data_IF_169238458099
#
_entry.id   IF_169238458099
#
_cell.length_a   1.000
_cell.length_b   1.000
_cell.length_c   1.000
_cell.angle_alpha   90.00
_cell.angle_beta   90.00
_cell.angle_gamma   90.00
#
_symmetry.space_group_name_H-M   'P 1'
#
loop_
_entity.id
_entity.type
_entity.pdbx_description
1 polymer ?
#
# COMPACT_ATOMS: atom_id res chain seq x y z
N UNK A 1 34.14 -31.51 -16.19
CA UNK A 1 35.64 -31.66 -15.55
C UNK A 1 36.10 -30.34 -15.27
N UNK A 2 36.90 -30.30 -13.77
CA UNK A 2 37.36 -28.96 -13.39
C UNK A 2 36.02 -28.78 -12.25
N UNK A 3 37.22 -28.14 -11.33
CA UNK A 3 36.35 -28.47 -9.96
C UNK A 3 36.36 -27.06 -9.35
N UNK A 4 35.77 -27.02 -8.53
CA UNK A 4 35.14 -25.95 -7.11
C UNK A 4 36.58 -24.87 -6.42
N UNK A 5 36.20 -23.00 -6.50
CA UNK A 5 36.67 -23.05 -5.37
C UNK A 5 35.87 -22.56 -4.32
N UNK A 6 36.22 -23.26 -3.25
CA UNK A 6 35.94 -22.83 -1.74
C UNK A 6 37.21 -22.37 -1.06
N UNK A 7 37.03 -21.30 -0.57
CA UNK A 7 37.82 -20.22 0.72
C UNK A 7 36.93 -19.75 1.31
N UNK A 8 36.22 -19.76 2.79
CA UNK A 8 37.23 -19.00 4.03
C UNK A 8 37.07 -17.70 4.20
N UNK A 9 36.05 -17.79 5.23
CA UNK A 9 36.14 -16.82 6.46
C UNK A 9 38.01 -17.25 7.01
N UNK A 10 38.45 -15.82 7.78
CA UNK A 10 37.64 -15.63 9.45
C UNK A 10 38.42 -14.70 9.97
N UNK A 11 38.50 -14.17 11.31
CA UNK A 11 37.53 -13.57 12.18
C UNK A 11 38.37 -12.50 12.25
N UNK A 12 37.76 -11.26 13.26
CA UNK A 12 38.23 -10.58 14.02
C UNK A 12 37.02 -10.41 15.50
N UNK A 13 37.40 -10.65 16.62
CA UNK A 13 37.11 -10.26 17.89
C UNK A 13 37.75 -9.50 18.50
N UNK A 14 36.92 -9.23 19.86
CA UNK A 14 36.90 -7.90 20.81
C UNK A 14 36.83 -6.39 20.43
N UNK A 15 35.76 -5.65 21.20
CA UNK A 15 36.24 -5.68 22.33
C UNK A 15 34.90 -5.10 23.00
N UNK A 16 34.65 -5.11 24.82
CA UNK A 16 33.53 -4.22 25.24
C UNK A 16 34.20 -2.51 25.70
N UNK A 17 32.92 -1.73 26.34
CA UNK A 17 32.58 -1.17 27.16
C UNK A 17 31.24 -0.82 27.73
N UNK A 18 31.23 -1.04 29.11
CA UNK A 18 30.52 -0.81 30.15
C UNK A 18 30.40 0.91 30.10
N UNK A 19 29.04 1.33 30.27
CA UNK A 19 28.44 2.04 30.76
C UNK A 19 27.36 1.97 31.61
N UNK A 20 27.14 1.54 32.97
CA UNK A 20 26.03 1.80 33.92
C UNK A 20 25.86 3.15 34.19
N UNK A 21 24.57 3.67 34.22
CA UNK A 21 24.40 4.89 35.04
C UNK A 21 22.86 4.96 35.46
N UNK A 22 23.15 4.43 36.94
CA UNK A 22 21.77 4.71 37.63
C UNK A 22 21.39 5.84 38.45
N UNK A 23 20.35 6.47 38.34
CA UNK A 23 20.03 7.63 38.69
C UNK A 23 18.22 7.23 39.63
N UNK A 24 18.86 6.98 40.59
CA UNK A 24 17.62 7.02 42.01
C UNK A 24 17.42 8.52 42.62
N UNK A 25 16.15 9.06 43.10
CA UNK A 25 15.71 9.98 43.96
C UNK A 25 14.72 10.86 43.41
N UNK A 26 13.47 10.30 44.23
CA UNK A 26 12.68 10.54 45.43
C UNK A 26 12.45 12.13 45.68
N UNK A 27 11.19 12.48 46.11
CA UNK A 27 10.36 12.87 46.95
C UNK A 27 8.98 13.50 46.77
N UNK A 28 8.15 13.32 47.52
CA UNK A 28 6.91 13.48 47.85
C UNK A 28 6.50 14.87 47.95
N UNK A 29 5.00 15.37 47.67
CA UNK A 29 4.59 16.18 48.12
C UNK A 29 2.84 16.12 47.87
N UNK A 30 2.09 16.02 48.67
CA UNK A 30 0.60 16.27 48.31
C UNK A 30 -0.12 17.35 49.03
N UNK A 31 -1.33 17.62 48.91
CA UNK A 31 -2.82 17.43 49.78
C UNK A 31 -3.94 18.07 49.22
N UNK A 32 -5.32 17.53 49.17
CA UNK A 32 -5.87 17.94 48.95
C UNK A 32 -7.13 19.63 49.17
N UNK A 33 -7.99 19.76 48.62
CA UNK A 33 -9.15 19.85 48.91
C UNK A 33 -10.13 20.65 47.17
N UNK A 34 -11.00 19.39 46.95
CA UNK A 34 -12.72 19.51 47.50
C UNK A 34 -13.75 20.51 46.79
N UNK A 35 -14.21 19.75 46.61
CA UNK A 35 -16.15 19.94 46.04
C UNK A 35 -16.01 20.33 44.72
N UNK A 36 -16.99 20.01 43.84
CA UNK A 36 -18.07 19.87 43.17
C UNK A 36 -18.34 18.53 41.88
N UNK A 37 -20.25 18.51 42.02
CA UNK A 37 -20.68 17.14 41.28
C UNK A 37 -20.48 17.69 40.62
N UNK A 38 -20.38 16.94 39.08
CA UNK A 38 -21.11 17.08 37.91
C UNK A 38 -21.17 15.74 37.05
N UNK A 39 -21.78 14.93 36.36
CA UNK A 39 -22.24 14.11 36.36
C UNK A 39 -20.92 13.30 35.03
N UNK A 40 -20.59 12.34 35.31
CA UNK A 40 -19.74 11.39 34.96
C UNK A 40 -19.65 10.98 33.49
N UNK A 41 -18.45 12.36 32.82
CA UNK A 41 -17.99 11.94 31.67
C UNK A 41 -16.95 10.31 31.49
N UNK A 42 -17.53 9.90 30.80
CA UNK A 42 -16.24 8.35 30.48
C UNK A 42 -15.31 9.14 29.70
N UNK A 43 -14.16 9.86 30.55
CA UNK A 43 -12.91 10.05 29.98
C UNK A 43 -12.13 8.39 29.95
N UNK A 44 -12.07 8.05 28.60
CA UNK A 44 -11.36 6.51 28.25
C UNK A 44 -9.70 7.47 28.50
N UNK A 45 -9.17 6.46 30.06
CA UNK A 45 -7.72 6.62 30.22
C UNK A 45 -6.70 5.87 29.47
N UNK A 46 -5.78 6.85 28.73
CA UNK A 46 -4.72 5.88 28.01
C UNK A 46 -3.82 5.71 29.05
N UNK A 47 -4.16 4.45 29.85
CA UNK A 47 -3.53 3.88 30.03
C UNK A 47 -2.75 2.30 28.89
N UNK A 48 -2.07 3.26 28.43
CA UNK A 48 -1.28 1.72 27.50
C UNK A 48 -0.71 1.18 28.21
N UNK A 49 -1.45 0.36 28.83
CA UNK A 49 -0.63 -1.41 29.28
C UNK A 49 -0.31 -1.99 28.03
N UNK A 50 1.34 -1.90 27.89
CA UNK A 50 1.74 -2.71 26.70
C UNK A 50 2.49 -3.71 27.23
N UNK A 51 1.03 -4.90 26.65
CA UNK A 51 0.89 -6.20 26.67
C UNK A 51 2.19 -6.64 26.16
N UNK A 52 2.15 -8.25 27.18
CA UNK A 52 3.78 -8.75 26.82
C UNK A 52 3.54 -9.20 25.12
N UNK A 53 4.75 -9.01 24.62
CA UNK A 53 4.77 -9.73 23.15
C UNK A 53 4.08 -10.43 23.11
N UNK A 54 4.19 -11.42 24.16
CA UNK A 54 3.89 -12.74 23.77
C UNK A 54 2.04 -13.32 23.84
N UNK A 55 1.33 -11.88 24.44
CA UNK A 55 -0.11 -12.22 24.29
C UNK A 55 -0.94 -11.41 23.34
N UNK A 56 0.04 -10.89 22.29
CA UNK A 56 -0.57 -9.36 21.44
C UNK A 56 -1.04 -10.79 19.93
N UNK A 57 -2.38 -9.83 19.85
CA UNK A 57 -2.67 -10.28 18.31
C UNK A 57 -3.11 -9.22 17.18
N UNK A 58 -3.40 -9.52 15.85
CA UNK A 58 -4.16 -8.45 15.44
C UNK A 58 -5.56 -8.23 16.13
N UNK A 59 -6.23 -7.18 16.22
CA UNK A 59 -7.13 -6.49 16.37
C UNK A 59 -7.70 -5.14 15.73
N UNK A 60 -9.29 -5.47 15.30
CA UNK A 60 -9.66 -4.04 14.71
C UNK A 60 -9.50 -3.94 14.04
N UNK A 61 -9.40 -2.29 13.76
CA UNK A 61 -9.20 -2.01 11.67
C UNK A 61 -8.14 -1.76 11.50
N UNK A 62 -7.63 -2.19 10.00
CA UNK A 62 -6.35 -2.79 9.39
C UNK A 62 -6.13 -2.29 8.22
N UNK A 63 -5.51 -1.64 7.60
CA UNK A 63 -5.04 -1.39 6.28
C UNK A 63 -3.69 -2.43 5.96
N UNK A 64 -4.44 -3.32 4.80
CA UNK A 64 -3.19 -4.14 4.20
C UNK A 64 -2.80 -3.68 2.71
N UNK A 65 -1.75 -3.41 2.37
CA UNK A 65 -1.18 -3.32 0.97
C UNK A 65 -0.29 -4.86 0.69
N UNK A 66 -1.14 -4.83 -0.46
CA UNK A 66 -0.88 -6.38 -1.19
C UNK A 66 0.55 -5.95 -2.43
N UNK A 67 1.62 -6.07 -2.69
CA UNK A 67 2.34 -5.51 -3.58
C UNK A 67 2.58 -6.49 -4.52
N UNK A 68 2.69 -6.61 -5.67
CA UNK A 68 3.03 -7.81 -7.37
C UNK A 68 4.63 -7.80 -7.20
N UNK A 69 5.53 -8.67 -6.89
CA UNK A 69 6.68 -8.54 -7.07
C UNK A 69 7.00 -9.51 -8.76
N UNK A 70 6.62 -10.40 -8.63
CA UNK A 70 6.75 -11.26 -10.15
C UNK A 70 5.54 -12.31 -10.32
N UNK A 71 5.50 -12.16 -11.44
CA UNK A 71 4.11 -13.18 -12.65
C UNK A 71 5.07 -14.14 -13.00
N UNK A 72 4.08 -15.81 -13.05
CA UNK A 72 4.98 -16.54 -13.79
C UNK A 72 4.82 -16.58 -15.18
N UNK A 73 3.76 -15.53 -15.73
CA UNK A 73 3.68 -15.62 -17.47
C UNK A 73 4.27 -14.09 -17.94
N UNK A 74 4.67 -13.48 -17.27
CA UNK A 74 5.56 -12.50 -17.27
C UNK A 74 7.17 -12.59 -16.93
N UNK A 75 7.95 -12.66 -17.87
CA UNK A 75 9.57 -12.83 -17.00
C UNK A 75 9.82 -11.09 -16.73
N UNK A 76 9.40 -10.25 -16.92
CA UNK A 76 10.01 -8.58 -17.12
C UNK A 76 8.89 -7.96 -16.61
N UNK A 77 8.42 -8.67 -15.49
CA UNK A 77 6.88 -7.86 -14.91
C UNK A 77 7.78 -6.73 -14.10
N UNK A 78 7.56 -5.15 -14.60
CA UNK A 78 7.81 -4.14 -13.78
C UNK A 78 7.13 -4.39 -12.37
N UNK A 79 8.21 -4.44 -11.02
CA UNK A 79 7.19 -4.82 -9.50
C UNK A 79 6.58 -3.43 -9.26
N UNK A 80 5.80 -4.04 -8.40
CA UNK A 80 4.92 -2.67 -7.30
C UNK A 80 3.63 -2.35 -7.70
N UNK A 81 3.06 -3.13 -8.70
CA UNK A 81 1.78 -3.33 -8.74
C UNK A 81 0.66 -3.62 -7.26
N UNK A 82 0.38 -1.94 -6.75
CA UNK A 82 0.38 -2.15 -5.51
C UNK A 82 -1.64 -2.11 -5.46
N UNK A 83 -2.30 -2.77 -4.53
CA UNK A 83 -3.58 -2.97 -3.76
C UNK A 83 -3.90 -2.32 -2.44
N UNK A 84 -4.19 -1.84 -2.09
CA UNK A 84 -4.69 -1.47 -0.06
C UNK A 84 -6.57 -2.00 -0.30
N UNK A 85 -6.42 -2.92 1.06
CA UNK A 85 -7.36 -3.50 1.29
C UNK A 85 -7.67 -3.04 2.78
N UNK A 86 -9.16 -3.10 3.56
CA UNK A 86 -9.27 -2.68 5.15
C UNK A 86 -9.97 -3.55 5.49
N UNK A 87 -9.64 -4.54 6.47
CA UNK A 87 -10.53 -5.50 7.16
C UNK A 87 -10.53 -4.59 8.64
N UNK A 88 -11.47 -5.62 9.58
CA UNK A 88 -11.82 -5.52 10.33
C UNK A 88 -11.70 -7.30 11.31
N UNK A 89 -10.60 -6.74 12.18
CA UNK A 89 -9.76 -8.06 12.49
C UNK A 89 -10.28 -8.58 13.87
N UNK A 90 -11.20 -9.94 13.80
CA UNK A 90 -11.63 -9.59 15.02
C UNK A 90 -11.16 -11.56 15.81
N UNK A 91 -10.24 -11.28 17.02
CA UNK A 91 -9.93 -12.24 17.36
C UNK A 91 -10.77 -13.85 17.87
N UNK A 92 -10.75 -15.21 17.87
CA UNK A 92 -11.21 -15.86 18.33
C UNK A 92 -11.18 -15.96 19.81
N UNK A 93 -10.25 -15.63 20.37
CA UNK A 93 -10.06 -15.84 21.93
C UNK A 93 -9.71 -14.39 22.58
N UNK A 94 -9.98 -14.59 23.62
CA UNK A 94 -9.58 -13.66 24.81
C UNK A 94 -8.24 -13.30 24.98
N UNK A 95 -7.03 -14.04 24.94
CA UNK A 95 -6.02 -13.86 25.60
C UNK A 95 -5.05 -14.49 24.64
N UNK A 96 -3.90 -14.04 24.46
CA UNK A 96 -2.60 -14.88 23.14
C UNK A 96 -2.96 -14.81 21.73
N UNK A 97 -2.00 -15.46 21.17
CA UNK A 97 -2.06 -15.53 19.97
C UNK A 97 -2.94 -17.02 19.96
N UNK A 98 -4.13 -16.95 18.31
CA UNK A 98 -5.38 -16.94 18.19
C UNK A 98 -6.04 -16.73 16.77
N UNK A 99 -6.61 -17.75 15.97
CA UNK A 99 -7.34 -17.45 15.02
C UNK A 99 -7.71 -16.11 14.74
N UNK A 100 -7.97 -15.30 13.65
CA UNK A 100 -8.62 -14.20 13.92
C UNK A 100 -9.41 -13.93 12.04
N UNK A 101 -10.53 -13.40 12.94
CA UNK A 101 -11.69 -13.47 11.74
C UNK A 101 -11.38 -12.07 11.10
N UNK A 102 -12.14 -11.93 9.78
CA UNK A 102 -11.54 -11.29 8.86
C UNK A 102 -13.23 -10.24 7.74
N UNK A 103 -13.45 -9.63 8.42
CA UNK A 103 -14.47 -8.81 7.79
C UNK A 103 -14.12 -7.59 6.83
N UNK A 104 -14.40 -7.43 6.34
CA UNK A 104 -13.86 -5.98 5.18
C UNK A 104 -14.75 -4.87 5.87
N UNK A 105 -14.00 -3.83 5.98
CA UNK A 105 -14.00 -2.89 6.89
C UNK A 105 -14.30 -1.56 5.93
N UNK A 106 -14.93 -1.35 5.33
CA UNK A 106 -15.30 0.02 4.34
C UNK A 106 -16.51 -0.24 3.54
N UNK A 107 -17.22 0.96 3.00
CA UNK A 107 -18.18 0.65 1.90
C UNK A 107 -17.82 -0.04 0.93
N UNK A 108 -18.10 -1.79 1.02
CA UNK A 108 -17.39 -2.68 0.21
C UNK A 108 -15.53 -2.73 0.31
N UNK A 109 -15.52 -2.36 1.52
CA UNK A 109 -14.23 -3.19 1.74
C UNK A 109 -12.87 -3.12 1.36
N UNK A 110 -12.75 -1.53 0.89
CA UNK A 110 -11.59 -1.49 0.06
C UNK A 110 -11.47 0.11 0.52
N UNK A 111 -9.97 0.72 0.20
CA UNK A 111 -10.01 2.01 0.41
C UNK A 111 -10.06 2.80 -1.23
N UNK A 112 -11.36 1.76 -1.79
CA UNK A 112 -11.77 2.57 -2.82
C UNK A 112 -13.40 3.14 -2.64
N UNK A 113 -13.10 4.54 -3.48
CA UNK A 113 -14.70 5.09 -2.88
C UNK A 113 -15.69 4.53 -3.55
N UNK A 114 -16.92 5.09 -3.16
CA UNK A 114 -17.87 4.10 -3.77
C UNK A 114 -17.93 4.32 -5.86
N UNK A 115 -17.64 3.36 -6.27
CA UNK A 115 -17.79 3.21 -7.55
C UNK A 115 -16.79 2.67 -8.16
N UNK A 116 -15.66 2.33 -8.01
CA UNK A 116 -14.48 1.50 -7.89
C UNK A 116 -14.60 0.25 -7.33
N UNK A 117 -14.83 -1.23 -8.33
CA UNK A 117 -14.58 -2.26 -8.32
C UNK A 117 -13.43 -2.58 -8.89
N UNK A 118 -12.65 -3.34 -8.56
CA UNK A 118 -11.69 -3.75 -9.10
C UNK A 118 -11.83 -5.51 -8.86
N UNK A 119 -11.32 -5.91 -9.99
CA UNK A 119 -11.74 -7.39 -10.42
C UNK A 119 -12.36 -8.05 -9.09
N UNK A 120 -13.49 -8.58 -9.36
CA UNK A 120 -14.65 -8.54 -8.08
C UNK A 120 -15.14 -8.27 -6.66
N UNK A 121 -16.58 -7.96 -6.93
CA UNK A 121 -16.87 -7.26 -5.78
C UNK A 121 -16.73 -8.31 -4.36
N UNK A 122 -16.49 -7.61 -3.06
CA UNK A 122 -16.07 -7.48 -2.48
C UNK A 122 -16.59 -8.96 -1.39
N UNK A 123 -14.99 -10.01 -1.07
CA UNK A 123 -16.12 -11.15 -0.36
C UNK A 123 -16.95 -10.79 0.69
N UNK A 124 -18.18 -10.84 0.45
CA UNK A 124 -19.56 -10.90 1.46
C UNK A 124 -18.78 -12.16 2.57
N UNK A 125 -18.24 -13.29 1.98
CA UNK A 125 -17.87 -14.45 2.78
C UNK A 125 -16.82 -13.89 4.05
N UNK A 126 -17.16 -13.76 4.77
CA UNK A 126 -15.98 -14.25 6.12
C UNK A 126 -14.77 -14.83 5.99
N UNK A 127 -13.76 -14.70 6.28
CA UNK A 127 -12.59 -15.40 6.08
C UNK A 127 -11.61 -15.00 7.61
N UNK A 128 -10.94 -15.98 7.58
CA UNK A 128 -10.43 -16.70 8.84
C UNK A 128 -8.52 -16.27 8.01
N UNK A 129 -7.81 -15.77 9.58
CA UNK A 129 -6.63 -15.71 9.52
C UNK A 129 -5.90 -17.08 10.43
N UNK A 130 -5.60 -18.03 9.83
CA UNK A 130 -5.29 -19.31 10.71
C UNK A 130 -4.24 -19.19 11.93
N UNK A 131 -3.87 -18.72 12.98
CA UNK A 131 -2.31 -18.90 13.50
C UNK A 131 -2.06 -20.05 13.24
N UNK A 132 -0.55 -20.25 12.92
CA UNK A 132 0.23 -21.47 13.20
C UNK A 132 1.15 -21.06 14.12
N UNK A 133 0.80 -21.73 15.41
CA UNK A 133 2.30 -21.48 16.40
C UNK A 133 3.41 -22.32 15.97
N UNK A 134 3.91 -22.77 15.26
CA UNK A 134 4.95 -23.54 15.54
C UNK A 134 6.00 -22.55 14.18
N UNK A 135 5.45 -21.97 13.39
CA UNK A 135 5.91 -20.98 12.35
C UNK A 135 5.50 -19.52 13.44
N UNK A 136 5.23 -19.56 14.10
CA UNK A 136 4.35 -18.11 14.45
C UNK A 136 3.57 -17.09 13.28
N UNK A 137 3.17 -17.39 12.50
CA UNK A 137 2.17 -16.74 11.49
C UNK A 137 0.91 -16.67 11.42
N UNK A 138 0.37 -15.69 11.09
CA UNK A 138 -1.00 -15.89 10.29
C UNK A 138 -1.17 -16.21 8.99
N UNK A 139 -1.91 -17.59 8.48
CA UNK A 139 -1.80 -17.77 7.34
C UNK A 139 -3.55 -17.67 6.75
N UNK A 140 -4.01 -17.26 6.02
CA UNK A 140 -5.02 -17.22 5.03
C UNK A 140 -5.48 -17.68 3.30
N UNK A 141 -6.51 -18.24 3.30
CA UNK A 141 -6.87 -18.83 1.97
C UNK A 141 -7.88 -18.28 1.55
N UNK A 142 -7.76 -17.96 0.33
CA UNK A 142 -8.95 -16.75 -0.37
C UNK A 142 -9.33 -17.59 -1.48
N UNK A 143 -10.59 -18.13 -2.04
CA UNK A 143 -11.09 -18.54 -3.07
C UNK A 143 -11.59 -19.71 -3.14
N UNK A 144 -11.51 -20.83 -4.17
CA UNK A 144 -11.71 -20.33 -5.24
C UNK A 144 -12.56 -18.99 -5.77
N UNK A 145 -12.17 -18.15 -6.93
CA UNK A 145 -12.91 -17.34 -7.30
C UNK A 145 -12.89 -17.47 -8.82
N UNK A 146 -14.49 -16.66 -9.08
CA UNK A 146 -14.21 -16.61 -10.79
C UNK A 146 -13.84 -15.06 -11.19
N UNK A 147 -13.08 -14.71 -11.82
CA UNK A 147 -12.95 -13.52 -12.13
C UNK A 147 -12.54 -13.30 -14.07
N UNK A 148 -12.75 -12.04 -14.25
CA UNK A 148 -12.56 -11.76 -16.00
C UNK A 148 -11.09 -12.07 -16.37
N UNK A 149 -11.13 -12.27 -17.72
CA UNK A 149 -9.78 -11.86 -18.82
C UNK A 149 -9.94 -11.15 -19.65
N UNK A 150 -8.87 -10.24 -19.82
CA UNK A 150 -8.52 -9.29 -20.99
C UNK A 150 -7.74 -10.14 -21.92
N UNK A 151 -8.22 -11.14 -23.18
CA UNK A 151 -7.51 -11.69 -23.97
C UNK A 151 -6.60 -10.73 -24.87
N UNK A 152 -5.66 -11.45 -25.67
CA UNK A 152 -4.72 -10.97 -26.69
C UNK A 152 -5.52 -9.73 -28.05
N UNK A 153 -6.14 -9.55 -27.98
CA UNK A 153 -7.02 -9.10 -28.58
C UNK A 153 -8.09 -7.66 -28.17
N UNK A 154 -7.97 -8.21 -27.06
CA UNK A 154 -8.46 -6.70 -26.21
C UNK A 154 -9.61 -6.89 -25.57
N UNK A 155 -10.35 -8.26 -25.73
CA UNK A 155 -11.56 -9.02 -25.19
C UNK A 155 -11.70 -8.95 -23.93
N UNK A 156 -12.79 -8.31 -23.21
CA UNK A 156 -13.12 -9.23 -22.06
C UNK A 156 -14.12 -10.36 -22.11
N UNK A 157 -13.47 -11.26 -21.09
CA UNK A 157 -13.66 -12.83 -21.27
C UNK A 157 -14.41 -12.93 -19.63
N UNK A 158 -15.26 -13.57 -19.57
CA UNK A 158 -16.68 -13.68 -17.98
C UNK A 158 -15.95 -14.96 -17.58
N UNK A 159 -16.24 -15.19 -16.50
CA UNK A 159 -15.78 -16.30 -15.90
C UNK A 159 -14.37 -17.34 -16.51
N UNK A 160 -13.40 -16.77 -17.02
CA UNK A 160 -12.50 -16.90 -17.88
C UNK A 160 -11.48 -17.61 -16.65
N UNK A 161 -11.03 -17.37 -15.48
CA UNK A 161 -10.58 -17.25 -14.93
C UNK A 161 -10.91 -17.88 -13.45
N UNK A 162 -10.71 -19.13 -12.84
CA UNK A 162 -10.79 -19.09 -11.12
C UNK A 162 -9.04 -18.74 -10.54
N UNK A 163 -9.43 -17.94 -9.68
CA UNK A 163 -8.42 -17.77 -8.43
C UNK A 163 -8.15 -18.29 -7.15
N UNK A 164 -7.14 -18.74 -6.64
CA UNK A 164 -7.13 -18.78 -5.33
C UNK A 164 -5.65 -18.15 -4.19
N UNK A 165 -6.44 -17.27 -3.98
CA UNK A 165 -4.63 -16.32 -3.12
C UNK A 165 -4.47 -16.91 -1.47
N UNK A 166 -3.38 -17.19 -1.11
CA UNK A 166 -3.04 -17.56 0.29
C UNK A 166 -1.83 -16.81 0.27
N UNK A 167 -2.15 -16.03 1.45
CA UNK A 167 -1.45 -14.79 1.88
C UNK A 167 -1.11 -15.64 4.02
N UNK A 168 0.76 -15.38 3.72
CA UNK A 168 1.08 -15.39 5.06
C UNK A 168 1.83 -14.38 5.57
N UNK A 169 1.71 -14.27 7.39
CA UNK A 169 2.19 -13.04 7.76
C UNK A 169 2.36 -13.01 9.24
N UNK A 170 3.65 -12.61 9.58
CA UNK A 170 4.23 -12.25 10.68
C UNK A 170 3.06 -11.45 11.46
N UNK A 171 3.00 -11.35 12.30
CA UNK A 171 2.50 -10.08 13.57
C UNK A 171 3.40 -9.83 14.30
N UNK A 172 3.62 -8.40 14.27
CA UNK A 172 4.38 -7.54 15.14
C UNK A 172 4.06 -6.65 15.88
N UNK A 173 4.09 -7.17 17.24
CA UNK A 173 3.49 -6.14 18.40
C UNK A 173 3.53 -4.77 18.48
N UNK A 174 3.26 -3.46 18.71
CA UNK A 174 3.36 -2.30 18.91
C UNK A 174 4.29 -2.19 19.96
N UNK A 175 5.53 -1.23 19.53
CA UNK A 175 6.57 -1.12 20.30
C UNK A 175 6.47 0.44 20.21
N UNK A 176 7.48 1.11 21.30
CA UNK A 176 7.31 2.64 21.65
C UNK A 176 7.34 3.48 20.34
N UNK A 177 7.64 3.49 19.47
CA UNK A 177 8.11 4.52 18.60
C UNK A 177 7.45 3.41 17.53
N UNK A 178 6.82 2.15 17.18
CA UNK A 178 6.11 2.08 16.09
C UNK A 178 5.07 1.29 16.36
N UNK A 179 4.04 1.36 15.04
CA UNK A 179 2.55 0.67 15.64
C UNK A 179 2.90 -0.83 15.35
N UNK A 180 1.58 -1.21 15.26
CA UNK A 180 1.56 -3.02 15.43
C UNK A 180 1.79 -2.82 13.38
N UNK A 181 2.31 -4.00 13.06
CA UNK A 181 2.29 -4.53 11.70
C UNK A 181 2.47 -5.68 11.80
N UNK A 182 1.83 -6.14 10.39
CA UNK A 182 1.99 -7.42 10.11
C UNK A 182 2.65 -7.28 8.60
N UNK A 183 3.34 -8.26 8.26
CA UNK A 183 4.32 -8.60 7.36
C UNK A 183 4.55 -9.69 6.82
N UNK A 184 4.54 -9.88 5.48
CA UNK A 184 4.56 -11.59 5.03
C UNK A 184 4.93 -11.27 3.30
N UNK A 185 3.92 -12.51 2.96
CA UNK A 185 3.95 -12.63 1.55
C UNK A 185 2.74 -13.22 1.02
N UNK A 186 2.15 -13.02 -0.10
CA UNK A 186 1.23 -13.55 -1.00
C UNK A 186 1.31 -14.23 -2.38
N UNK A 187 0.52 -15.19 -2.43
CA UNK A 187 0.94 -16.52 -3.72
C UNK A 187 -0.58 -16.33 -4.16
N UNK A 188 -1.08 -15.63 -5.33
CA UNK A 188 -2.38 -15.92 -5.93
C UNK A 188 -2.13 -17.18 -7.04
N UNK A 189 -2.42 -17.82 -7.55
CA UNK A 189 -2.91 -18.85 -8.54
C UNK A 189 -4.53 -19.14 -9.42
N UNK A 190 -3.70 -18.51 -10.26
CA UNK A 190 -4.82 -17.91 -11.59
C UNK A 190 -4.42 -19.29 -12.89
N UNK A 191 -5.91 -20.00 -12.11
CA UNK A 191 -6.06 -20.95 -13.57
C UNK A 191 -7.06 -20.54 -14.64
N UNK A 192 -6.76 -20.62 -15.47
CA UNK A 192 -7.96 -20.33 -17.13
C UNK A 192 -8.96 -21.51 -17.14
N UNK A 193 -10.13 -20.93 -17.01
CA UNK A 193 -11.09 -22.20 -17.05
C UNK A 193 -11.22 -22.50 -18.66
N UNK A 194 -12.26 -23.65 -18.99
CA UNK A 194 -12.11 -23.71 -19.84
C UNK A 194 -12.65 -22.89 -21.34
N UNK A 195 -13.46 -22.03 -20.94
CA UNK A 195 -14.52 -20.84 -21.74
C UNK A 195 -12.80 -19.59 -21.76
N UNK A 196 -11.90 -19.33 -20.94
CA UNK A 196 -10.91 -18.61 -20.86
C UNK A 196 -10.07 -18.97 -21.52
N UNK A 197 -9.40 -20.49 -21.56
CA UNK A 197 -8.10 -20.84 -22.48
C UNK A 197 -9.16 -20.97 -24.17
N UNK A 198 -10.10 -21.19 -24.70
CA UNK A 198 -10.87 -21.01 -25.73
C UNK A 198 -10.40 -19.29 -26.31
N UNK A 199 -10.56 -18.55 -25.47
CA UNK A 199 -10.17 -17.17 -26.11
C UNK A 199 -8.69 -16.69 -25.65
N UNK A 200 -8.11 -17.54 -25.45
CA UNK A 200 -6.39 -17.35 -25.45
C UNK A 200 -5.98 -16.78 -23.77
N UNK A 201 -6.92 -17.02 -22.62
CA UNK A 201 -6.11 -16.60 -21.86
C UNK A 201 -5.21 -17.84 -21.15
N UNK A 202 -4.25 -17.20 -20.09
CA UNK A 202 -2.80 -17.53 -19.53
C UNK A 202 -3.18 -18.47 -18.62
N UNK A 203 -3.40 -19.40 -17.71
CA UNK A 203 -2.92 -19.21 -16.18
C UNK A 203 -1.49 -18.40 -16.10
N UNK A 204 -1.46 -18.60 -14.59
CA UNK A 204 -0.13 -17.57 -13.88
C UNK A 204 -0.11 -17.96 -12.19
N UNK A 205 0.89 -17.83 -11.88
CA UNK A 205 1.07 -17.78 -10.48
C UNK A 205 1.46 -16.40 -10.40
N UNK A 206 0.83 -15.28 -9.68
CA UNK A 206 1.59 -14.27 -8.72
C UNK A 206 1.71 -14.35 -7.67
N UNK A 207 3.16 -13.75 -7.18
CA UNK A 207 3.46 -13.69 -5.87
C UNK A 207 3.83 -12.13 -5.42
N UNK A 208 3.71 -11.80 -4.14
CA UNK A 208 3.84 -10.41 -4.03
C UNK A 208 4.54 -10.61 -2.66
N UNK A 209 4.60 -9.01 -2.00
CA UNK A 209 4.43 -8.78 -0.23
C UNK A 209 3.04 -8.69 -0.25
N UNK A 210 2.77 -8.88 1.47
CA UNK A 210 1.66 -8.28 2.28
C UNK A 210 2.41 -7.50 3.29
N UNK A 211 1.68 -6.63 3.63
CA UNK A 211 1.69 -5.53 5.15
C UNK A 211 0.36 -4.99 5.25
N UNK A 212 0.83 -5.40 6.29
CA UNK A 212 -0.54 -4.37 7.36
C UNK A 212 -0.28 -3.53 8.44
N UNK A 213 -0.91 -2.69 8.96
CA UNK A 213 -0.99 -1.66 9.83
C UNK A 213 -2.08 -1.19 10.22
N UNK A 214 -2.53 -0.97 11.44
CA UNK A 214 -4.05 -0.58 12.30
C UNK A 214 -4.23 0.68 11.55
N UNK A 215 -5.82 0.83 11.00
CA UNK A 215 -6.01 1.94 10.07
C UNK A 215 -6.10 2.99 10.83
N UNK A 216 -5.01 4.08 10.35
CA UNK A 216 -4.79 5.44 11.21
C UNK A 216 -3.97 6.07 12.06
N UNK A 217 -2.77 4.66 12.55
CA UNK A 217 -2.36 3.95 13.41
C UNK A 217 -0.99 5.37 12.99
N UNK A 218 -0.89 5.55 11.69
CA UNK A 218 0.11 6.55 11.40
C UNK A 218 -0.23 7.85 11.56
N UNK A 219 0.11 8.84 12.35
CA UNK A 219 -0.19 10.17 11.89
C UNK A 219 1.30 11.27 11.76
N UNK A 220 1.22 12.29 11.44
CA UNK A 220 2.19 13.09 11.53
C UNK A 220 2.86 13.38 12.62
N UNK A 221 4.20 12.75 13.34
CA UNK A 221 4.55 12.65 14.35
C UNK A 221 5.65 11.28 14.48
N UNK A 222 4.95 10.36 13.88
CA UNK A 222 5.99 8.99 13.73
C UNK A 222 7.32 9.14 13.66
N UNK A 223 8.17 10.58 12.75
CA UNK A 223 9.39 10.82 12.47
C UNK A 223 9.40 10.28 10.73
N UNK A 224 8.27 9.65 10.38
CA UNK A 224 8.75 9.26 9.01
C UNK A 224 9.48 10.15 8.26
N UNK A 225 10.35 9.54 7.74
CA UNK A 225 12.08 10.26 6.42
C UNK A 225 11.02 9.78 5.19
N UNK A 226 10.45 10.60 4.05
CA UNK A 226 10.53 10.18 2.91
C UNK A 226 11.55 10.31 2.32
N UNK A 227 12.26 9.21 1.77
CA UNK A 227 13.41 9.41 0.95
C UNK A 227 13.68 8.31 -0.03
N UNK A 228 14.10 8.44 -0.82
CA UNK A 228 14.24 7.49 -2.38
C UNK A 228 13.58 7.31 -3.43
N UNK A 229 13.52 6.03 -3.78
CA UNK A 229 12.66 5.56 -4.97
C UNK A 229 11.33 5.55 -4.41
N UNK A 230 10.30 5.39 -4.78
CA UNK A 230 8.92 4.53 -5.01
C UNK A 230 8.21 4.48 -5.99
N UNK A 231 7.67 3.11 -5.82
CA UNK A 231 6.76 2.85 -7.52
C UNK A 231 5.55 3.00 -7.46
N UNK A 232 5.15 4.15 -7.89
CA UNK A 232 3.37 4.36 -7.94
C UNK A 232 2.44 3.56 -8.89
N UNK A 233 1.62 3.21 -8.09
CA UNK A 233 0.41 2.22 -9.05
C UNK A 233 -1.12 3.23 -8.99
N UNK A 234 -1.50 3.28 -10.53
CA UNK A 234 -2.52 4.22 -10.01
C UNK A 234 -4.05 3.18 -10.43
N UNK A 235 -4.98 3.75 -9.55
CA UNK A 235 -6.24 2.96 -10.10
C UNK A 235 -7.10 4.12 -10.53
N UNK A 236 -7.24 4.08 -11.74
CA UNK A 236 -8.38 5.12 -12.29
C UNK A 236 -9.74 5.08 -11.91
N UNK A 237 -10.59 5.98 -11.21
CA UNK A 237 -11.92 6.39 -11.05
C UNK A 237 -12.76 6.65 -11.75
N UNK A 238 -12.22 8.10 -12.57
CA UNK A 238 -13.15 8.63 -13.52
C UNK A 238 -12.17 9.12 -14.27
N UNK A 239 -12.87 9.31 -15.51
CA UNK A 239 -12.17 10.10 -17.04
C UNK A 239 -13.01 11.30 -17.13
N UNK A 240 -12.98 12.01 -17.65
CA UNK A 240 -13.62 13.35 -18.49
C UNK A 240 -13.03 13.42 -20.07
N UNK A 241 -14.37 13.01 -20.96
CA UNK A 241 -14.10 12.62 -22.00
C UNK A 241 -12.56 12.58 -22.66
N UNK A 242 -12.97 11.25 -23.51
CA UNK A 242 -11.94 10.72 -24.93
C UNK A 242 -10.49 10.76 -23.78
N UNK A 243 -10.22 10.40 -22.61
CA UNK A 243 -8.92 9.51 -21.70
C UNK A 243 -8.93 8.27 -22.72
N UNK A 244 -7.65 8.17 -22.30
CA UNK A 244 -7.19 6.57 -23.10
C UNK A 244 -7.12 5.34 -22.01
N UNK A 245 -7.63 5.61 -20.60
CA UNK A 245 -7.61 4.39 -19.84
C UNK A 245 -9.14 4.15 -19.53
N UNK A 246 -10.03 3.44 -19.56
CA UNK A 246 -11.20 2.78 -18.89
C UNK A 246 -11.34 3.21 -17.37
N UNK A 247 -12.20 3.67 -16.92
CA UNK A 247 -12.46 3.73 -15.15
C UNK A 247 -12.31 2.01 -14.92
N UNK A 248 -11.58 1.85 -13.80
CA UNK A 248 -11.57 0.43 -12.93
C UNK A 248 -10.11 0.03 -14.02
N UNK A 249 -9.17 0.87 -14.32
CA UNK A 249 -8.02 0.72 -14.84
C UNK A 249 -6.78 0.99 -13.89
N UNK A 250 -5.90 -0.24 -14.08
CA UNK A 250 -4.57 -0.38 -13.08
C UNK A 250 -3.87 -0.47 -13.86
N UNK A 251 -2.74 0.27 -13.59
CA UNK A 251 -1.11 0.67 -13.93
C UNK A 251 -0.29 1.15 -12.79
N UNK A 252 0.97 1.03 -13.82
CA UNK A 252 2.20 1.74 -12.96
C UNK A 252 2.14 2.81 -13.79
N UNK A 253 2.04 3.64 -12.87
CA UNK A 253 2.91 5.11 -13.07
C UNK A 253 4.30 5.24 -13.32
N UNK A 254 4.71 4.51 -12.96
CA UNK A 254 6.19 4.14 -13.03
C UNK A 254 7.09 5.02 -11.59
N UNK A 255 8.44 5.28 -11.35
CA UNK A 255 8.99 5.78 -10.54
C UNK A 255 8.94 7.68 -9.90
N UNK A 256 9.08 7.20 -8.91
CA UNK A 256 8.74 8.67 -8.01
C UNK A 256 10.12 9.03 -7.00
N UNK A 257 10.44 10.01 -7.49
CA UNK A 257 11.87 10.31 -6.33
C UNK A 257 11.54 11.55 -5.36
N UNK A 258 11.40 11.08 -4.47
CA UNK A 258 11.07 11.39 -2.97
C UNK A 258 12.77 12.18 -2.00
N UNK A 259 12.41 13.40 -2.35
CA UNK A 259 13.66 14.17 -1.78
C UNK A 259 13.50 14.83 -0.90
N UNK A 260 14.01 15.13 0.59
CA UNK A 260 13.23 16.13 1.31
C UNK A 260 13.84 17.64 0.85
N UNK A 261 12.92 18.42 1.42
CA UNK A 261 12.90 19.62 0.49
C UNK A 261 12.50 20.74 2.06
N UNK A 262 13.32 21.43 3.04
CA UNK A 262 12.64 22.14 4.05
C UNK A 262 12.08 21.32 4.90
N UNK A 263 10.81 21.82 4.78
CA UNK A 263 9.83 21.33 5.81
C UNK A 263 8.88 19.92 5.33
N UNK A 264 9.02 20.01 3.59
CA UNK A 264 8.34 19.08 3.00
C UNK A 264 9.60 18.20 2.06
N UNK A 265 9.26 17.91 0.88
CA UNK A 265 9.58 16.73 0.22
C UNK A 265 9.40 17.29 -1.39
N UNK A 266 10.46 17.19 -2.52
CA UNK A 266 10.17 17.88 -3.68
C UNK A 266 9.85 15.69 -4.48
N UNK A 267 8.56 15.49 -4.57
CA UNK A 267 8.63 14.75 -5.67
C UNK A 267 8.38 14.44 -7.04
N UNK A 268 9.65 14.19 -7.79
CA UNK A 268 9.48 13.94 -8.66
C UNK A 268 8.57 12.91 -9.76
N UNK A 269 7.31 12.92 -10.44
CA UNK A 269 6.60 12.20 -10.66
C UNK A 269 6.89 12.26 -12.19
N UNK A 270 5.51 12.29 -13.05
CA UNK A 270 5.46 11.76 -14.19
C UNK A 270 5.39 12.99 -15.02
N UNK A 271 5.34 13.98 -14.68
CA UNK A 271 5.46 15.16 -15.37
C UNK A 271 6.01 16.28 -15.50
N UNK A 272 6.76 16.43 -13.78
CA UNK A 272 7.75 17.11 -13.49
C UNK A 272 8.46 16.77 -11.69
N UNK A 273 8.28 18.23 -11.19
CA UNK A 273 8.79 17.91 -10.01
C UNK A 273 7.47 19.17 -9.31
N UNK A 274 6.86 18.01 -8.22
CA UNK A 274 5.47 18.50 -7.35
C UNK A 274 6.51 18.40 -6.16
N UNK A 275 6.63 20.09 -5.47
CA UNK A 275 6.97 20.18 -3.69
C UNK A 275 5.88 19.95 -3.08
N UNK A 276 5.69 18.61 -2.41
CA UNK A 276 4.95 18.06 -1.18
C UNK A 276 5.17 18.92 -0.10
N UNK A 277 4.15 19.45 -0.04
CA UNK A 277 3.96 20.20 1.25
C UNK A 277 3.34 19.14 2.49
N UNK A 278 3.18 19.38 3.79
CA UNK A 278 2.40 18.39 4.80
C UNK A 278 0.99 19.43 4.93
N UNK A 279 -0.08 18.67 4.85
CA UNK A 279 -1.36 19.24 5.26
C UNK A 279 -1.97 18.78 6.54
N UNK A 280 -1.42 18.11 7.21
CA UNK A 280 -1.58 17.58 9.09
C UNK A 280 -2.11 16.27 9.10
N UNK A 281 -2.12 15.41 8.19
CA UNK A 281 -2.64 14.57 7.81
C UNK A 281 -1.47 13.17 6.89
N UNK A 282 -1.31 13.98 6.06
CA UNK A 282 -0.67 13.50 4.91
C UNK A 282 0.23 14.63 4.23
N UNK A 283 0.32 14.47 2.62
CA UNK A 283 0.92 15.07 2.14
C UNK A 283 -0.23 15.42 0.43
N UNK A 284 0.57 17.01 0.30
CA UNK A 284 -0.15 17.42 -1.47
C UNK A 284 0.93 18.35 -1.78
N UNK A 285 0.61 17.85 -3.03
CA UNK A 285 1.95 18.67 -3.89
C UNK A 285 0.90 18.56 -5.11
N UNK A 286 1.27 19.91 -6.05
CA UNK A 286 1.46 20.12 -7.44
C UNK A 286 2.45 20.16 -8.51
N UNK A 287 2.12 20.13 -9.36
CA UNK A 287 2.86 20.45 -10.22
C UNK A 287 2.59 20.35 -11.53
N UNK A 288 2.66 21.63 -12.54
CA UNK A 288 2.53 21.88 -14.03
C UNK A 288 3.71 21.64 -15.33
N UNK A 289 3.59 21.03 -15.88
CA UNK A 289 4.45 20.86 -17.34
C UNK A 289 3.75 21.88 -18.49
N UNK A 290 4.05 22.02 -19.04
CA UNK A 290 3.83 22.81 -20.61
C UNK A 290 3.73 22.12 -21.56
N UNK A 291 4.38 20.95 -22.19
CA UNK A 291 4.86 20.60 -23.09
C UNK A 291 4.75 18.75 -22.94
N UNK A 292 3.46 18.24 -22.99
CA UNK A 292 3.69 17.06 -23.70
C UNK A 292 3.26 16.73 -25.37
N UNK A 293 3.94 16.02 -26.17
CA UNK A 293 3.53 15.51 -27.30
C UNK A 293 1.94 15.03 -27.25
N UNK A 294 0.98 15.18 -27.95
CA UNK A 294 -0.72 14.30 -28.14
C UNK A 294 -0.14 13.18 -29.07
N UNK A 295 0.94 13.55 -30.16
CA UNK A 295 1.05 11.76 -30.93
C UNK A 295 2.20 11.51 -30.72
N UNK A 296 2.79 10.41 -30.92
CA UNK A 296 4.54 9.75 -30.72
C UNK A 296 4.86 10.38 -32.23
N UNK A 297 4.65 10.83 -32.86
CA UNK A 297 5.21 11.85 -34.00
C UNK A 297 5.91 13.09 -33.88
N UNK A 298 7.68 12.61 -33.64
CA UNK A 298 8.35 13.77 -33.54
C UNK A 298 7.88 15.16 -34.01
N UNK A 299 6.94 15.71 -35.17
CA UNK A 299 7.52 16.63 -36.21
C UNK A 299 6.01 17.50 -35.87
N UNK A 300 5.21 17.06 -35.31
CA UNK A 300 3.98 18.01 -34.69
C UNK A 300 3.87 18.75 -33.38
N UNK A 301 3.83 20.40 -33.35
CA UNK A 301 3.57 21.20 -32.30
C UNK A 301 2.94 20.43 -31.39
N UNK A 302 3.65 20.35 -30.05
CA UNK A 302 3.15 20.19 -28.78
C UNK A 302 1.96 20.98 -28.56
N UNK A 303 1.38 21.03 -27.58
CA UNK A 303 1.70 21.09 -25.95
C UNK A 303 -0.14 21.37 -25.24
N UNK A 304 0.20 20.12 -24.59
CA UNK A 304 -0.95 19.66 -23.48
C UNK A 304 -0.64 21.00 -22.58
N UNK A 305 -1.18 21.49 -21.83
CA UNK A 305 -0.66 22.23 -20.91
C UNK A 305 -1.64 20.74 -19.15
N UNK A 306 -0.40 20.21 -19.07
CA UNK A 306 -0.13 19.45 -18.04
C UNK A 306 -0.31 19.58 -16.58
N UNK A 307 -1.32 19.20 -16.07
CA UNK A 307 -1.26 19.65 -14.07
C UNK A 307 -1.36 17.83 -13.81
N UNK A 308 -0.43 17.86 -12.95
CA UNK A 308 -0.30 16.85 -12.10
C UNK A 308 -0.47 16.94 -10.64
N UNK A 309 -1.56 16.46 -9.89
CA UNK A 309 -1.92 16.68 -8.45
C UNK A 309 -2.05 15.62 -7.81
N UNK A 310 -1.44 15.71 -6.44
CA UNK A 310 -1.00 14.57 -5.31
C UNK A 310 -1.63 15.13 -4.12
N UNK A 311 -3.10 14.15 -3.96
CA UNK A 311 -3.59 15.02 -3.00
C UNK A 311 -4.26 14.29 -1.97
N UNK A 312 -4.14 14.45 -0.72
CA UNK A 312 -4.12 13.68 0.77
C UNK A 312 -3.43 12.25 0.89
N UNK A 313 -1.77 12.52 0.78
CA UNK A 313 -1.05 11.61 0.63
C UNK A 313 -0.98 11.11 1.66
N UNK A 314 -1.31 9.79 2.64
CA UNK A 314 -0.91 9.51 3.43
C UNK A 314 0.04 8.09 3.86
N UNK A 315 0.86 8.49 4.69
CA UNK A 315 0.87 7.21 5.38
C UNK A 315 0.01 6.15 5.53
N UNK A 316 0.15 4.52 5.09
CA UNK A 316 -0.76 3.92 5.34
C UNK A 316 -0.80 2.58 5.57
N UNK A 317 0.93 1.99 5.35
CA UNK A 317 0.86 1.12 5.59
C UNK A 317 2.76 1.41 6.11
N UNK A 318 3.81 0.17 6.71
CA UNK A 318 5.27 0.39 6.55
C UNK A 318 5.29 -1.03 6.18
N UNK A 319 6.67 -1.09 5.66
CA UNK A 319 7.27 -2.29 5.02
C UNK A 319 8.18 -2.81 6.28
N UNK A 320 8.63 -3.70 6.17
CA UNK A 320 9.53 -4.44 7.13
C UNK A 320 10.73 -3.59 7.61
N UNK A 321 11.37 -2.90 6.89
CA UNK A 321 12.26 -1.80 7.33
C UNK A 321 11.91 -0.72 8.03
N UNK A 322 10.61 -0.57 7.94
CA UNK A 322 9.81 0.06 8.46
C UNK A 322 9.61 1.67 7.63
N UNK A 323 9.93 2.01 6.12
CA UNK A 323 9.99 2.14 4.92
C UNK A 323 8.05 2.80 5.10
N UNK A 324 7.55 3.56 4.58
CA UNK A 324 6.21 4.07 4.53
C UNK A 324 5.63 3.95 3.50
N UNK A 325 4.80 3.48 3.05
CA UNK A 325 3.97 3.12 2.26
C UNK A 325 2.85 4.31 2.16
N UNK A 326 2.93 4.77 1.06
CA UNK A 326 1.44 6.09 0.84
C UNK A 326 0.52 5.78 0.11
N UNK A 327 -0.36 5.78 0.50
CA UNK A 327 -1.77 6.31 -0.52
C UNK A 327 -2.68 7.34 -0.50
N UNK A 328 -2.71 8.01 -1.61
CA UNK A 328 -3.85 9.11 -1.90
C UNK A 328 -4.40 9.40 -3.14
N UNK A 329 -5.01 10.74 -3.70
CA UNK A 329 -5.52 10.97 -4.48
C UNK A 329 -4.73 11.17 -5.38
N UNK A 330 -4.86 11.11 -7.14
CA UNK A 330 -3.68 11.23 -8.27
C UNK A 330 -4.94 11.97 -9.25
N UNK A 331 -4.45 13.27 -9.32
CA UNK A 331 -5.32 13.94 -10.75
C UNK A 331 -4.36 14.15 -11.69
N UNK A 332 -4.38 13.88 -13.39
CA UNK A 332 -3.88 14.42 -14.21
C UNK A 332 -4.80 14.84 -15.25
N UNK A 333 -4.67 16.27 -15.41
CA UNK A 333 -5.07 16.89 -15.82
C UNK A 333 -4.58 17.47 -17.62
N UNK A 334 -5.01 17.00 -18.88
CA UNK A 334 -4.09 17.56 -19.85
C UNK A 334 -5.26 18.18 -20.47
N UNK A 335 -5.36 19.60 -20.75
CA UNK A 335 -5.91 20.57 -21.64
C UNK A 335 -5.05 20.54 -22.71
N UNK A 336 -5.77 20.52 -24.08
CA UNK A 336 -5.15 20.83 -25.30
C UNK A 336 -4.97 22.31 -25.25
N UNK A 337 -3.52 22.77 -25.81
CA UNK A 337 -3.59 24.32 -26.26
C UNK A 337 -3.83 24.43 -27.27
N UNK A 338 -4.20 25.47 -27.87
CA UNK A 338 -5.19 25.82 -28.97
C UNK A 338 -4.09 25.67 -30.16
N UNK A 339 -2.65 25.44 -30.66
CA UNK A 339 -2.18 24.34 -31.27
C UNK A 339 -2.21 23.03 -31.28
N UNK A 340 -2.46 22.27 -30.00
CA UNK A 340 -2.85 21.18 -29.95
C UNK A 340 -4.41 20.66 -30.72
N UNK A 341 -5.22 21.82 -30.23
CA UNK A 341 -6.40 21.41 -30.57
C UNK A 341 -6.42 21.81 -31.95
N UNK A 342 -6.06 22.02 -32.49
CA UNK A 342 -5.61 22.74 -34.08
C UNK A 342 -5.02 21.03 -35.14
N UNK A 343 -4.33 20.40 -34.05
CA UNK A 343 -3.40 18.77 -34.49
C UNK A 343 -4.74 17.88 -34.05
N UNK A 344 -5.80 18.14 -33.29
CA UNK A 344 -6.68 16.90 -33.07
C UNK A 344 -6.63 16.50 -32.03
N UNK A 345 -5.58 16.67 -30.91
CA UNK A 345 -5.56 16.33 -29.36
C UNK A 345 -6.92 16.99 -28.81
N UNK A 346 -7.10 16.03 -28.02
CA UNK A 346 -8.74 16.12 -27.13
C UNK A 346 -7.76 16.29 -25.78
N UNK A 347 -8.64 17.14 -24.79
CA UNK A 347 -8.44 17.31 -23.76
C UNK A 347 -8.98 16.38 -22.54
N UNK A 348 -8.24 15.74 -21.25
CA UNK A 348 -8.52 15.03 -20.63
C UNK A 348 -8.57 14.96 -19.55
N UNK A 349 -9.14 14.27 -18.48
CA UNK A 349 -8.55 14.71 -16.73
C UNK A 349 -9.14 13.34 -16.35
N UNK A 350 -8.09 12.29 -15.88
CA UNK A 350 -7.73 11.09 -15.43
C UNK A 350 -7.79 11.76 -13.93
N UNK A 351 -8.85 10.94 -13.30
CA UNK A 351 -8.98 11.05 -11.95
C UNK A 351 -8.98 9.72 -11.32
N UNK A 352 -7.78 9.22 -10.57
CA UNK A 352 -7.80 8.02 -9.42
C UNK A 352 -7.09 7.90 -8.10
N UNK A 353 -6.67 6.89 -7.87
CA UNK A 353 -6.21 6.54 -6.55
C UNK A 353 -4.38 5.90 -6.74
N UNK A 354 -4.03 6.71 -6.08
CA UNK A 354 -2.21 6.33 -6.04
C UNK A 354 -1.75 5.45 -5.51
N UNK A 355 -1.24 4.58 -5.51
CA UNK A 355 -0.33 3.98 -4.18
C UNK A 355 1.18 4.42 -4.49
N UNK A 356 1.70 4.41 -3.32
CA UNK A 356 3.68 4.42 -3.56
C UNK A 356 3.87 3.78 -2.44
N UNK A 357 4.68 2.49 -3.44
CA UNK A 357 5.45 1.90 -2.40
C UNK A 357 7.00 1.74 -2.90
N UNK A 358 7.59 2.06 -1.19
CA UNK A 358 8.97 2.30 -1.79
C UNK A 358 9.90 0.57 -2.54
N UNK A 359 10.46 1.82 -2.91
CA UNK A 359 11.24 1.02 -4.31
C UNK A 359 12.32 -0.34 -3.88
N UNK A 360 12.59 0.08 -2.84
CA UNK A 360 14.01 -0.84 -2.15
C UNK A 360 13.17 -2.03 -1.67
N UNK A 361 11.79 -2.35 -1.32
CA UNK A 361 10.90 -3.13 -0.90
C UNK A 361 10.20 -4.37 -1.94
N UNK A 362 10.94 -3.84 -2.65
CA UNK A 362 10.20 -5.14 -4.10
C UNK A 362 11.64 -5.59 -4.60
N UNK A 363 12.67 -5.54 -4.11
CA UNK A 363 14.24 -6.21 -4.73
C UNK A 363 14.40 -7.75 -3.77
#
# INVERSE_FOLDING_TARGET
MARPLDRRRPPWTHLAVLAVVAGAMAACGGTSEEGSKAAPKTTADPTTTTRPTDEARPEGRWTFVLTTTARSDVSDLDPGVAVVRLATLTPSCDEGPCDVDVAPAGAKGTYLPEGVAFRDTPNSDPATYRWDGSAKTYTRVSGPRTSSCTNVDGKVVADAYTDTTTTTMEFHPPEADRPATMTGTYVEKVEATEAGLKEGCTAYEETGTAVATPTGSLTEGAGLDLHGAYIGTEVVTKIDADGAQPPGFIGLLGRFELTRSGKGYDAKGIIGTAALAPDGTGFTGRTASVERPCTTTPETPKAYASVEELADLEPVALTEDGDPILAGRWTLSEEATPVGTAAGCASSTNTGYLVLVPAASLD
#
